data_IF_880104602563
#
_entry.id   IF_880104602563
#
_cell.length_a   1.000
_cell.length_b   1.000
_cell.length_c   1.000
_cell.angle_alpha   90.00
_cell.angle_beta   90.00
_cell.angle_gamma   90.00
#
_symmetry.space_group_name_H-M   'P 1'
#
loop_
_entity.id
_entity.type
_entity.pdbx_description
1 polymer ?
#
# COMPACT_ATOMS: atom_id res chain seq x y z
N UNK A 1 -0.81 -3.96 17.66
CA UNK A 1 -0.41 -3.48 16.56
C UNK A 1 -0.97 -4.55 14.62
N UNK A 2 0.04 -5.66 15.34
CA UNK A 2 -0.12 -6.84 13.91
C UNK A 2 -1.27 -7.78 13.98
N UNK A 3 -1.66 -7.98 15.50
CA UNK A 3 -3.16 -8.43 15.55
C UNK A 3 -4.04 -7.78 15.25
N UNK A 4 -4.19 -6.05 15.74
CA UNK A 4 -5.14 -5.17 15.48
C UNK A 4 -5.66 -5.40 13.48
N UNK A 5 -4.15 -4.97 12.96
CA UNK A 5 -4.45 -5.05 11.68
C UNK A 5 -4.96 -6.23 11.27
N UNK A 6 -4.22 -7.30 11.54
CA UNK A 6 -4.79 -8.39 10.54
C UNK A 6 -6.49 -8.75 11.24
N UNK A 7 -6.73 -8.22 11.97
CA UNK A 7 -8.14 -8.20 12.64
C UNK A 7 -8.97 -6.73 12.33
N UNK A 8 -9.24 -6.36 11.17
CA UNK A 8 -10.06 -4.89 11.61
C UNK A 8 -10.93 -4.81 11.61
N UNK A 9 -11.87 -3.76 12.56
CA UNK A 9 -13.19 -4.17 12.96
C UNK A 9 -14.01 -3.73 11.19
N UNK A 10 -13.71 -3.52 10.50
CA UNK A 10 -14.34 -3.46 9.10
C UNK A 10 -13.50 -3.53 8.01
N UNK A 11 -14.02 -3.46 6.48
CA UNK A 11 -13.12 -3.90 5.37
C UNK A 11 -13.39 -2.48 5.02
N UNK A 12 -12.72 -1.47 5.41
CA UNK A 12 -12.43 -0.32 4.57
C UNK A 12 -10.76 -0.12 5.16
N UNK A 13 -10.17 -0.42 5.98
CA UNK A 13 -9.11 -0.39 6.73
C UNK A 13 -7.65 -1.80 6.56
N UNK A 14 -6.67 -1.47 6.52
CA UNK A 14 -5.55 -2.30 6.57
C UNK A 14 -5.55 -3.06 5.33
N UNK A 15 -5.06 -3.94 5.17
CA UNK A 15 -5.21 -4.95 3.78
C UNK A 15 -6.45 -5.03 3.07
N UNK A 16 -7.64 -5.18 3.79
CA UNK A 16 -8.98 -5.04 3.56
C UNK A 16 -9.29 -4.06 2.73
N UNK A 17 -9.09 -2.66 2.78
CA UNK A 17 -9.30 -1.07 2.90
C UNK A 17 -8.37 -1.62 1.18
N UNK A 18 -7.23 -1.98 1.06
CA UNK A 18 -6.57 -2.03 0.10
C UNK A 18 -7.00 -2.87 -1.45
N UNK A 19 -7.35 -4.05 -0.95
CA UNK A 19 -8.40 -4.77 -1.76
C UNK A 19 -9.35 -3.96 -1.89
N UNK A 20 -10.32 -3.64 -1.59
CA UNK A 20 -11.22 -2.92 -1.55
C UNK A 20 -10.94 -1.77 -2.68
N UNK A 21 -10.06 -1.33 -2.46
CA UNK A 21 -9.35 -0.18 -3.52
C UNK A 21 -9.39 -0.18 -4.67
N UNK A 22 -8.74 -1.44 -4.74
CA UNK A 22 -8.18 -2.47 -5.98
C UNK A 22 -9.72 -2.41 -6.97
N UNK A 23 -10.81 -2.70 -6.39
CA UNK A 23 -12.34 -3.20 -7.28
C UNK A 23 -12.86 -1.43 -7.62
N UNK A 24 -12.60 -0.60 -6.35
CA UNK A 24 -13.52 0.94 -6.35
C UNK A 24 -13.18 1.38 -7.80
N UNK A 25 -11.85 1.66 -7.74
CA UNK A 25 -11.05 2.59 -8.48
C UNK A 25 -11.70 2.24 -10.09
N UNK A 26 -11.69 0.89 -10.65
CA UNK A 26 -12.37 1.11 -11.75
C UNK A 26 -13.66 1.38 -11.85
N UNK A 27 -14.48 1.31 -11.07
CA UNK A 27 -16.21 1.93 -10.86
C UNK A 27 -15.42 3.56 -11.11
N UNK A 28 -14.66 4.19 -10.46
CA UNK A 28 -14.98 5.81 -9.69
C UNK A 28 -14.14 6.44 -11.49
N UNK A 29 -13.45 5.42 -12.31
CA UNK A 29 -12.81 5.66 -13.53
C UNK A 29 -13.89 6.10 -14.41
N UNK A 30 -14.87 4.99 -14.42
CA UNK A 30 -15.62 4.91 -15.31
C UNK A 30 -17.11 5.78 -14.68
N UNK A 31 -17.26 6.71 -13.57
CA UNK A 31 -17.90 7.49 -13.62
C UNK A 31 -17.33 8.94 -12.78
N UNK A 32 -16.60 9.42 -12.87
CA UNK A 32 -16.24 10.82 -12.64
C UNK A 32 -16.29 11.59 -13.65
N UNK A 33 -16.29 12.68 -13.78
CA UNK A 33 -16.55 13.70 -14.60
C UNK A 33 -15.62 14.63 -15.03
N UNK A 34 -14.61 14.13 -14.52
CA UNK A 34 -13.16 14.46 -14.93
C UNK A 34 -12.10 13.61 -14.67
N UNK A 35 -11.81 12.99 -15.40
CA UNK A 35 -10.75 11.81 -15.07
C UNK A 35 -9.41 12.83 -14.88
N UNK A 36 -9.18 13.81 -15.64
CA UNK A 36 -7.60 14.72 -15.12
C UNK A 36 -7.03 14.74 -13.78
N UNK A 37 -8.27 15.65 -13.52
CA UNK A 37 -8.30 16.38 -12.27
C UNK A 37 -8.37 15.64 -11.05
N UNK A 38 -9.26 14.23 -11.55
CA UNK A 38 -9.38 13.64 -10.01
C UNK A 38 -8.34 12.48 -10.19
N UNK A 39 -7.70 12.23 -11.06
CA UNK A 39 -6.58 10.88 -10.54
C UNK A 39 -5.65 11.45 -10.44
N UNK A 40 -4.95 13.02 -11.34
CA UNK A 40 -4.15 13.37 -11.16
C UNK A 40 -3.42 14.03 -9.61
N UNK A 41 -4.81 15.00 -9.63
CA UNK A 41 -4.91 15.32 -8.04
C UNK A 41 -4.21 14.21 -6.71
N UNK A 42 -5.08 12.97 -7.11
CA UNK A 42 -5.11 11.77 -6.18
C UNK A 42 -3.62 11.65 -6.09
N UNK A 43 -2.96 11.23 -7.00
CA UNK A 43 -1.71 10.97 -7.07
C UNK A 43 -0.37 12.26 -6.82
N UNK A 44 -0.75 13.65 -7.28
CA UNK A 44 0.02 14.36 -6.47
C UNK A 44 -0.41 14.32 -4.73
N UNK A 45 -1.78 14.34 -4.21
CA UNK A 45 -1.91 14.03 -2.78
C UNK A 45 -0.97 12.79 -2.15
N UNK A 46 -1.13 11.24 -2.96
CA UNK A 46 -0.50 10.28 -2.90
C UNK A 46 1.03 10.52 -2.29
N UNK A 47 2.16 11.68 -3.42
CA UNK A 47 3.43 11.91 -3.30
C UNK A 47 3.69 13.44 -2.21
N UNK A 48 2.53 14.02 -2.22
CA UNK A 48 3.05 15.32 -1.67
C UNK A 48 2.61 15.59 0.07
N UNK A 49 1.07 15.55 0.05
CA UNK A 49 0.13 15.61 0.99
C UNK A 49 0.40 15.09 1.91
N UNK A 50 1.86 15.06 2.58
CA UNK A 50 1.81 14.86 3.57
C UNK A 50 1.96 13.21 3.44
N UNK A 51 2.70 12.69 2.91
CA UNK A 51 2.82 11.12 2.52
C UNK A 51 3.90 10.72 1.62
N UNK A 52 4.51 11.80 1.40
CA UNK A 52 6.06 11.67 1.16
C UNK A 52 6.03 10.27 -0.18
N UNK A 53 5.69 9.86 -0.84
CA UNK A 53 5.86 8.86 -1.74
C UNK A 53 5.80 7.57 -1.01
N UNK A 54 4.52 7.41 -0.24
CA UNK A 54 4.51 5.90 1.03
C UNK A 54 5.35 6.10 2.17
N UNK A 55 4.97 7.75 2.80
CA UNK A 55 6.05 7.90 4.05
C UNK A 55 5.74 7.06 5.16
N UNK A 56 4.25 6.57 5.65
CA UNK A 56 3.84 5.85 6.69
C UNK A 56 4.80 4.28 6.30
N UNK A 57 4.79 3.56 5.24
CA UNK A 57 5.15 2.73 4.83
C UNK A 57 6.84 2.64 4.53
N UNK A 58 6.94 3.95 4.41
CA UNK A 58 8.65 4.73 4.66
C UNK A 58 9.02 4.47 5.88
N UNK A 59 8.39 5.09 6.88
CA UNK A 59 8.69 5.41 8.58
C UNK A 59 8.75 3.74 9.35
N UNK A 60 7.77 2.70 9.23
CA UNK A 60 7.37 1.52 9.58
C UNK A 60 8.45 0.52 8.71
N UNK A 61 9.04 0.76 7.48
CA UNK A 61 9.99 -0.32 7.38
C UNK A 61 11.59 0.67 7.71
N UNK A 62 11.71 1.72 8.34
CA UNK A 62 12.70 1.97 9.00
C UNK A 62 12.74 1.96 10.74
N UNK A 63 11.84 2.24 11.26
CA UNK A 63 11.29 1.31 12.51
C UNK A 63 11.58 -0.29 12.13
N UNK A 64 10.83 -0.92 11.37
CA UNK A 64 11.58 -2.27 11.19
C UNK A 64 12.54 -2.71 11.26
N UNK A 65 13.78 -1.94 10.53
CA UNK A 65 15.35 -2.34 9.81
C UNK A 65 15.68 -1.77 11.55
N UNK A 66 15.78 -0.49 12.17
CA UNK A 66 16.28 -0.36 13.42
C UNK A 66 15.89 -1.50 14.40
N UNK A 67 14.77 -2.23 14.69
CA UNK A 67 14.29 -3.61 15.41
C UNK A 67 15.37 -4.54 15.37
N UNK A 68 15.07 -4.97 13.85
CA UNK A 68 16.14 -6.13 13.30
C UNK A 68 17.59 -6.06 14.50
N UNK A 69 18.00 -4.71 14.04
CA UNK A 69 19.65 -4.78 15.01
C UNK A 69 19.91 -4.77 16.68
N UNK A 70 18.36 -4.61 16.96
CA UNK A 70 18.04 -5.02 18.43
C UNK A 70 17.22 -6.28 19.22
N UNK A 71 16.60 -6.72 18.21
CA UNK A 71 15.39 -8.00 18.35
C UNK A 71 16.84 -9.37 17.82
N UNK A 72 17.26 -8.80 16.87
CA UNK A 72 17.66 -10.16 15.61
C UNK A 72 17.25 -11.12 15.17
N UNK A 73 15.64 -10.56 15.04
CA UNK A 73 14.32 -11.73 14.47
C UNK A 73 14.77 -11.68 12.87
N UNK A 74 14.99 -13.09 12.53
CA UNK A 74 14.62 -13.22 11.41
C UNK A 74 13.20 -12.43 10.69
N UNK A 75 12.34 -12.96 11.38
CA UNK A 75 10.67 -12.45 10.94
C UNK A 75 10.53 -10.81 10.77
N UNK A 76 11.06 -10.20 11.57
CA UNK A 76 11.33 -8.82 12.23
C UNK A 76 12.15 -8.43 10.47
N UNK A 77 12.83 -8.81 10.35
CA UNK A 77 14.00 -8.56 8.92
C UNK A 77 13.38 -9.10 7.71
N UNK A 78 12.57 -9.99 7.57
CA UNK A 78 11.97 -10.56 6.10
C UNK A 78 10.35 -9.80 6.07
N UNK A 79 9.85 -8.91 7.20
CA UNK A 79 8.60 -8.15 6.81
C UNK A 79 9.62 -6.85 6.58
N UNK A 80 10.48 -6.34 7.25
CA UNK A 80 11.58 -4.80 6.75
C UNK A 80 11.51 -5.29 5.46
N UNK A 81 11.87 -6.06 4.39
CA UNK A 81 12.43 -5.85 3.09
C UNK A 81 11.04 -6.59 2.48
N UNK A 82 9.81 -6.70 3.21
CA UNK A 82 8.57 -6.41 2.33
C UNK A 82 7.96 -5.22 2.14
N UNK A 83 7.75 -4.40 3.45
CA UNK A 83 7.96 -3.18 3.08
C UNK A 83 8.73 -2.03 2.61
N UNK A 84 9.89 -2.61 2.32
CA UNK A 84 10.80 -2.11 1.13
C UNK A 84 10.11 -2.10 0.04
N UNK A 85 9.76 -3.43 -0.65
CA UNK A 85 8.98 -3.54 -1.72
C UNK A 85 7.44 -3.13 -1.85
N UNK A 86 6.64 -2.73 -0.88
CA UNK A 86 5.13 -2.38 -1.01
C UNK A 86 5.20 -0.73 -1.06
N UNK A 87 6.64 -0.10 -0.29
CA UNK A 87 6.40 1.58 -0.35
C UNK A 87 6.67 1.52 -1.85
N UNK A 88 7.71 0.83 -2.80
CA UNK A 88 7.97 1.19 -4.07
C UNK A 88 6.82 0.30 -5.02
N UNK A 89 5.44 -0.11 -4.85
CA UNK A 89 4.25 -0.45 -5.54
C UNK A 89 3.31 0.67 -5.32
N UNK A 90 3.56 1.30 -3.93
CA UNK A 90 2.64 1.86 -3.42
C UNK A 90 3.24 3.24 -4.79
N UNK A 91 3.89 3.75 -5.00
CA UNK A 91 4.55 4.87 -5.79
C UNK A 91 4.10 4.66 -7.31
N UNK A 92 4.39 3.13 -7.93
CA UNK A 92 4.29 3.32 -9.07
C UNK A 92 2.56 3.05 -9.27
N UNK A 93 1.58 2.96 -8.18
CA UNK A 93 0.25 3.17 -8.64
C UNK A 93 -0.19 4.68 -8.31
N UNK A 94 0.81 5.51 -8.08
CA UNK A 94 0.56 7.00 -8.00
C UNK A 94 0.95 7.57 -9.23
N UNK A 95 1.98 6.56 -9.91
CA UNK A 95 2.73 7.29 -11.45
C UNK A 95 1.59 6.88 -12.34
N UNK A 96 0.52 5.51 -11.90
CA UNK A 96 -0.39 4.99 -13.38
C UNK A 96 -1.46 5.87 -12.72
N UNK A 97 -1.88 6.68 -11.62
CA UNK A 97 -3.30 7.54 -11.88
C UNK A 97 -2.50 8.79 -12.39
N UNK A 98 -1.25 9.03 -12.43
CA UNK A 98 -0.77 10.37 -13.38
C UNK A 98 -1.20 9.88 -14.86
N UNK A 99 -1.05 9.12 -15.14
CA UNK A 99 -0.63 8.68 -16.71
C UNK A 99 -2.60 8.57 -16.99
N UNK A 100 -3.58 7.72 -15.85
CA UNK A 100 -4.89 7.63 -15.94
C UNK A 100 -5.24 9.42 -16.63
N UNK A 101 -5.05 9.82 -15.58
CA UNK A 101 -5.28 11.99 -16.12
C UNK A 101 -4.45 12.26 -17.43
N UNK A 102 -3.39 11.68 -17.54
CA UNK A 102 -2.55 12.19 -18.98
C UNK A 102 -3.69 11.32 -20.15
N UNK A 103 -3.95 10.25 -20.21
CA UNK A 103 -4.16 9.24 -21.14
C UNK A 103 -5.85 8.93 -21.41
N UNK A 104 -6.28 8.76 -20.29
CA UNK A 104 -7.82 8.75 -19.96
C UNK A 104 -7.87 6.78 -20.31
N UNK A 105 -6.92 6.43 -20.52
CA UNK A 105 -6.87 4.71 -20.97
C UNK A 105 -7.10 3.81 -19.38
N UNK A 106 -8.13 3.27 -19.61
CA UNK A 106 -8.63 2.03 -18.52
C UNK A 106 -7.44 1.11 -18.06
N UNK A 107 -6.31 0.88 -19.43
CA UNK A 107 -5.39 -0.01 -18.60
C UNK A 107 -4.56 0.40 -17.70
N UNK A 108 -4.37 1.50 -17.48
CA UNK A 108 -3.39 2.03 -16.08
C UNK A 108 -4.18 1.62 -15.16
N UNK A 109 -5.63 2.30 -15.44
CA UNK A 109 -6.69 1.56 -14.41
C UNK A 109 -6.44 0.23 -13.70
N UNK A 110 -6.20 -0.63 -14.55
CA UNK A 110 -6.63 -1.86 -14.75
C UNK A 110 -5.07 -2.31 -14.23
N UNK A 111 -3.92 -1.81 -14.43
CA UNK A 111 -2.83 -2.20 -14.17
C UNK A 111 -2.16 -1.81 -12.40
N UNK A 112 -3.25 -0.59 -12.40
CA UNK A 112 -3.29 0.21 -10.48
C UNK A 112 -3.90 -1.11 -9.99
N UNK A 113 -4.97 -1.53 -10.70
CA UNK A 113 -6.02 -2.73 -9.83
C UNK A 113 -4.99 -3.83 -9.00
N UNK A 114 -4.34 -4.29 -10.35
CA UNK A 114 -3.41 -5.58 -9.84
C UNK A 114 -2.71 -5.22 -9.00
N UNK A 115 -1.74 -4.24 -8.71
CA UNK A 115 -0.69 -3.71 -7.88
C UNK A 115 -1.45 -3.73 -6.93
N UNK A 116 -2.61 -3.28 -6.32
CA UNK A 116 -3.09 -3.01 -5.15
C UNK A 116 -3.90 -4.29 -4.79
N UNK A 117 -3.85 -5.46 -5.72
CA UNK A 117 -4.23 -6.61 -5.13
C UNK A 117 -2.53 -7.21 -4.33
N UNK A 118 -1.88 -6.99 -5.14
CA UNK A 118 -0.53 -7.35 -4.75
C UNK A 118 0.31 -6.67 -3.50
N UNK A 119 -0.18 -5.46 -2.97
CA UNK A 119 -0.13 -4.59 -1.90
C UNK A 119 -0.80 -4.90 -1.21
N UNK A 120 -2.23 -5.44 -1.25
CA UNK A 120 -2.78 -6.04 0.18
C UNK A 120 -2.53 -7.44 0.49
N UNK A 121 -1.87 -8.28 -0.47
CA UNK A 121 -1.54 -9.47 0.51
C UNK A 121 0.00 -9.25 0.92
N UNK A 122 0.66 -8.46 0.20
CA UNK A 122 1.71 -8.59 0.67
C UNK A 122 1.69 -7.57 1.90
N UNK A 123 1.23 -6.56 2.52
CA UNK A 123 0.82 -5.86 3.59
C UNK A 123 0.40 -7.18 4.86
N UNK A 124 -0.41 -7.91 4.17
CA UNK A 124 -1.43 -9.16 5.16
C UNK A 124 0.02 -10.04 5.25
N UNK A 125 0.99 -10.43 5.08
CA UNK A 125 1.54 -11.13 4.91
C UNK A 125 3.03 -10.96 5.95
N UNK A 126 3.64 -9.68 5.83
CA UNK A 126 4.28 -8.91 6.39
C UNK A 126 3.86 -9.14 7.53
N UNK A 127 2.56 -8.31 7.89
CA UNK A 127 1.92 -8.20 9.42
C UNK A 127 1.68 -10.04 9.75
N UNK A 128 1.52 -10.38 9.47
CA UNK A 128 1.79 -12.23 9.85
C UNK A 128 2.79 -12.64 10.19
N UNK A 129 3.76 -12.32 9.62
CA UNK A 129 5.40 -12.90 9.94
C UNK A 129 5.78 -11.63 11.20
N UNK A 130 5.32 -10.34 11.17
CA UNK A 130 5.46 -9.75 12.50
C UNK A 130 4.61 -10.44 13.61
N UNK A 131 3.74 -10.63 13.71
CA UNK A 131 2.60 -11.66 14.77
C UNK A 131 3.17 -12.87 15.48
N UNK A 132 4.06 -13.53 14.29
CA UNK A 132 5.04 -14.71 14.62
C UNK A 132 6.28 -14.16 15.07
N UNK A 133 6.97 -13.30 15.05
CA UNK A 133 7.99 -12.81 15.53
C UNK A 133 7.55 -12.36 17.21
N UNK A 134 6.60 -11.73 17.71
CA UNK A 134 6.52 -11.27 18.63
C UNK A 134 5.31 -12.28 19.47
N UNK A 135 5.28 -13.95 19.02
CA UNK A 135 4.96 -15.04 20.09
C UNK A 135 6.08 -15.82 20.47
N UNK A 136 7.47 -15.30 19.85
CA UNK A 136 8.52 -16.75 19.90
C UNK A 136 9.84 -15.85 20.81
N UNK A 137 9.30 -14.79 21.43
CA UNK A 137 10.01 -13.99 22.50
C UNK A 137 10.02 -14.04 24.50
#
# INVERSE_FOLDING_TARGET
NAVDYLNPPIKNISYKGILKTSSEIKKWFKNTKNIKRDFQTTAMLMEKAGTGGSLFRNLYRDFLKESVQLVQSKKIKEAYQDFIQIAKLWKEVSELFYQVGETEDIKYINKASEILIEISEREKLAMEKLKIATITN
#
